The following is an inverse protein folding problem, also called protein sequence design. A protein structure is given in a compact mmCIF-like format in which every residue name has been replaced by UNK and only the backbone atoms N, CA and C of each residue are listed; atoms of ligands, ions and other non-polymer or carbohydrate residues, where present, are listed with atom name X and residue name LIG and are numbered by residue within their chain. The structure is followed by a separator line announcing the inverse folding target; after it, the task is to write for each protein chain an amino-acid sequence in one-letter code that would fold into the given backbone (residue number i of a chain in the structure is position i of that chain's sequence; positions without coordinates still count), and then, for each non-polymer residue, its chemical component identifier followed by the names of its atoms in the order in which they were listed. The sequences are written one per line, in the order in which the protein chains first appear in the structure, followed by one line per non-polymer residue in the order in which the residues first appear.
data_IF_122596565601
#
_entry.id   IF_122596565601
#
_cell.length_a   1.000
_cell.length_b   1.000
_cell.length_c   1.000
_cell.angle_alpha   90.00
_cell.angle_beta   90.00
_cell.angle_gamma   90.00
#
_symmetry.space_group_name_H-M   'P 1'
#
loop_
_entity.id
_entity.type
_entity.pdbx_description
1 polymer ?
#
# COMPACT_ATOMS: atom_id res chain seq x y z
N UNK A 1 12.50 -3.84 -22.67
CA UNK A 1 12.40 -3.12 -21.63
C UNK A 1 12.93 -1.69 -22.34
N UNK A 2 12.34 0.04 -22.23
CA UNK A 2 12.39 1.03 -22.62
C UNK A 2 11.22 1.49 -23.17
N UNK A 3 10.45 1.66 -22.96
CA UNK A 3 9.36 2.57 -22.99
C UNK A 3 10.21 3.94 -23.16
N UNK A 4 10.29 4.40 -24.20
CA UNK A 4 10.73 6.03 -23.84
C UNK A 4 9.74 7.23 -23.98
N UNK A 5 10.18 7.16 -22.65
CA UNK A 5 9.47 8.45 -22.11
C UNK A 5 9.39 9.16 -22.86
N UNK A 6 8.63 10.19 -23.55
CA UNK A 6 8.52 11.05 -24.47
C UNK A 6 9.33 12.17 -23.91
N UNK A 7 10.33 12.44 -23.54
CA UNK A 7 11.44 13.62 -22.80
C UNK A 7 10.56 14.68 -23.38
N UNK A 8 10.69 15.76 -21.80
CA UNK A 8 10.07 17.12 -21.65
C UNK A 8 10.89 18.32 -22.81
N UNK A 9 10.79 18.56 -23.16
CA UNK A 9 11.58 19.66 -24.23
C UNK A 9 12.80 20.78 -23.12
N UNK A 10 12.06 20.94 -22.35
CA UNK A 10 12.95 21.49 -21.07
C UNK A 10 13.96 20.37 -20.41
N UNK A 11 13.58 19.45 -20.02
CA UNK A 11 15.03 18.29 -19.84
C UNK A 11 15.76 18.02 -21.03
N UNK A 12 15.22 17.78 -22.25
CA UNK A 12 16.05 18.22 -23.42
C UNK A 12 17.34 18.96 -23.23
N UNK A 13 16.84 20.21 -22.96
CA UNK A 13 17.57 21.81 -23.53
C UNK A 13 18.23 21.64 -22.15
N UNK A 14 18.06 21.02 -20.97
CA UNK A 14 18.60 21.20 -19.85
C UNK A 14 19.92 20.03 -19.93
N UNK A 15 19.73 18.72 -20.72
CA UNK A 15 20.95 18.17 -20.79
C UNK A 15 21.76 18.70 -21.86
N UNK A 16 21.42 19.19 -23.25
CA UNK A 16 21.92 20.05 -23.44
C UNK A 16 23.28 21.45 -23.07
N UNK A 17 22.38 21.81 -22.63
CA UNK A 17 23.26 22.68 -21.55
C UNK A 17 24.52 22.21 -20.93
N UNK A 18 24.08 21.00 -19.89
CA UNK A 18 25.01 20.27 -19.19
C UNK A 18 26.45 19.55 -20.05
N UNK A 19 26.12 19.49 -21.47
CA UNK A 19 26.94 18.53 -22.44
C UNK A 19 27.81 19.94 -23.01
N UNK A 20 27.38 20.77 -23.17
CA UNK A 20 27.92 22.18 -23.86
C UNK A 20 28.37 22.93 -22.64
N UNK A 21 28.29 22.89 -21.58
CA UNK A 21 29.21 23.34 -20.69
C UNK A 21 29.80 22.32 -19.84
N UNK A 22 29.87 21.15 -20.49
CA UNK A 22 31.01 20.11 -19.11
C UNK A 22 30.81 20.02 -18.43
N UNK A 23 29.58 19.84 -17.74
CA UNK A 23 29.30 19.67 -16.59
C UNK A 23 28.90 18.23 -16.27
N UNK A 24 30.64 18.09 -15.98
CA UNK A 24 30.53 16.17 -15.49
C UNK A 24 30.53 15.66 -13.97
N UNK A 25 29.90 16.74 -12.86
CA UNK A 25 29.52 16.67 -11.51
C UNK A 25 28.67 15.78 -11.69
N UNK A 26 28.53 14.13 -11.24
CA UNK A 26 27.94 13.47 -10.98
C UNK A 26 27.76 13.49 -9.26
N UNK A 27 26.83 12.65 -8.49
CA UNK A 27 26.72 13.05 -7.25
C UNK A 27 26.28 11.81 -7.18
N UNK A 28 27.45 10.67 -5.94
CA UNK A 28 27.19 9.36 -5.70
C UNK A 28 25.91 8.92 -4.65
N UNK A 29 24.94 8.65 -5.19
CA UNK A 29 23.76 7.88 -4.32
C UNK A 29 24.22 7.14 -3.35
N UNK A 30 24.07 6.78 -2.16
CA UNK A 30 23.34 5.35 -1.57
C UNK A 30 22.71 4.67 -1.94
N UNK A 31 23.04 3.29 -2.24
CA UNK A 31 22.57 2.35 -2.95
C UNK A 31 21.23 1.87 -1.75
N UNK A 32 21.46 1.74 -0.48
CA UNK A 32 20.69 1.89 0.54
C UNK A 32 20.25 3.49 1.01
N UNK A 33 18.83 3.65 0.64
CA UNK A 33 18.14 4.94 1.02
C UNK A 33 18.04 4.98 2.47
N UNK A 34 18.34 4.17 3.27
CA UNK A 34 17.58 4.28 4.65
C UNK A 34 18.78 5.06 5.26
N UNK A 35 20.22 5.09 4.63
CA UNK A 35 21.01 5.61 5.26
C UNK A 35 20.95 7.31 5.69
N UNK A 36 20.58 7.61 4.39
CA UNK A 36 19.67 9.34 4.59
C UNK A 36 18.68 9.85 5.94
N UNK A 37 18.38 8.69 6.56
CA UNK A 37 17.26 9.09 7.30
C UNK A 37 17.73 9.62 8.60
N UNK A 38 19.05 8.83 9.02
CA UNK A 38 19.47 9.82 10.44
C UNK A 38 20.10 11.25 9.41
N UNK A 39 20.25 11.63 8.35
CA UNK A 39 20.55 12.90 7.86
C UNK A 39 19.64 13.56 8.00
N UNK A 40 18.66 13.61 7.01
CA UNK A 40 17.47 13.85 7.05
C UNK A 40 16.66 14.39 8.62
N UNK A 41 16.80 13.45 9.34
CA UNK A 41 16.40 14.08 10.86
C UNK A 41 16.91 14.94 11.37
N UNK A 42 18.54 14.69 11.32
CA UNK A 42 19.65 16.05 11.86
C UNK A 42 18.90 16.96 11.36
N UNK A 43 18.66 17.30 9.91
CA UNK A 43 18.08 18.46 9.00
C UNK A 43 16.71 19.45 9.50
N UNK A 44 15.79 18.07 9.82
CA UNK A 44 14.43 18.36 9.75
C UNK A 44 13.90 17.77 11.19
N UNK A 45 14.62 17.85 12.50
CA UNK A 45 14.13 17.38 13.29
C UNK A 45 12.98 17.45 14.45
N UNK A 46 12.22 18.50 13.67
CA UNK A 46 10.40 18.63 14.11
C UNK A 46 9.73 17.50 13.28
N UNK A 47 10.27 17.22 12.06
CA UNK A 47 9.48 16.04 11.35
C UNK A 47 9.37 14.88 12.15
N UNK A 48 10.18 14.65 13.63
CA UNK A 48 10.33 13.39 14.14
C UNK A 48 10.33 12.24 13.49
N UNK A 49 10.84 11.76 12.18
CA UNK A 49 11.15 11.15 11.09
C UNK A 49 10.99 9.49 11.72
N UNK A 50 12.67 9.09 12.92
CA UNK A 50 12.25 8.02 13.31
C UNK A 50 11.13 7.72 13.89
N UNK A 51 10.31 8.54 14.75
CA UNK A 51 8.73 8.06 15.29
C UNK A 51 7.56 7.61 13.85
N UNK A 52 7.80 8.71 12.97
CA UNK A 52 6.80 8.47 12.02
C UNK A 52 6.80 7.10 11.10
N UNK A 53 8.24 6.35 10.56
CA UNK A 53 8.53 4.89 10.75
C UNK A 53 8.52 4.39 11.20
N UNK A 54 8.37 4.51 12.92
CA UNK A 54 8.01 2.88 13.78
C UNK A 54 6.58 2.98 13.81
N UNK A 55 6.01 4.24 13.71
CA UNK A 55 4.47 3.75 13.91
C UNK A 55 3.97 2.89 12.20
N UNK A 56 4.59 3.77 11.05
CA UNK A 56 4.38 2.66 9.71
C UNK A 56 4.23 1.55 10.06
N UNK A 57 5.88 0.94 10.16
CA UNK A 57 6.11 0.01 10.68
C UNK A 57 5.22 -0.93 11.60
N UNK A 58 4.76 -0.54 12.70
CA UNK A 58 3.78 -1.48 13.85
C UNK A 58 2.58 -1.59 12.89
N UNK A 59 1.70 -0.08 11.48
CA UNK A 59 1.20 -0.61 10.98
C UNK A 59 0.71 -1.05 10.09
N UNK A 60 1.69 -0.98 9.54
CA UNK A 60 2.21 -2.51 8.78
C UNK A 60 1.78 -3.90 8.95
N UNK A 61 2.89 -4.09 9.64
CA UNK A 61 2.26 -5.22 10.82
C UNK A 61 0.90 -6.08 10.52
N UNK A 62 -0.23 -4.30 11.86
CA UNK A 62 -1.13 -5.04 11.56
C UNK A 62 -2.07 -5.03 9.88
N UNK A 63 -1.87 -4.74 9.16
CA UNK A 63 -2.51 -4.29 7.88
C UNK A 63 -1.90 -5.81 7.07
N UNK A 64 -0.71 -6.82 7.26
CA UNK A 64 -0.26 -7.67 6.89
C UNK A 64 -1.11 -8.83 7.60
N UNK A 65 -1.23 -8.50 8.47
CA UNK A 65 -2.18 -9.96 9.58
C UNK A 65 -3.49 -10.48 8.70
N UNK A 66 -4.00 -8.96 8.96
CA UNK A 66 -5.40 -8.49 8.23
C UNK A 66 -5.68 -9.07 7.01
N UNK A 67 -4.45 -9.04 5.83
CA UNK A 67 -4.74 -9.27 4.48
C UNK A 67 -4.04 -10.49 4.57
N UNK A 68 -3.38 -11.44 4.62
CA UNK A 68 -3.77 -12.60 5.16
C UNK A 68 -4.65 -13.72 5.30
N UNK A 69 -5.56 -12.85 6.17
CA UNK A 69 -7.30 -13.74 6.46
C UNK A 69 -8.05 -13.23 5.77
N UNK A 70 -8.08 -12.22 5.10
CA UNK A 70 -8.99 -11.61 4.52
C UNK A 70 -7.93 -10.42 3.34
N UNK A 71 -8.84 -10.62 2.00
CA UNK A 71 -8.82 -10.14 0.86
C UNK A 71 -9.66 -10.51 -0.11
N UNK A 72 -8.92 -10.01 -1.51
CA UNK A 72 -10.64 -10.27 -1.98
C UNK A 72 -10.06 -11.69 -3.14
N UNK A 73 -8.91 -12.26 -2.84
CA UNK A 73 -8.14 -13.03 -3.83
C UNK A 73 -8.89 -14.48 -2.62
N UNK A 74 -9.18 -14.14 -1.44
CA UNK A 74 -9.72 -15.26 -0.31
C UNK A 74 -11.29 -15.16 -0.71
N UNK A 75 -12.24 -14.15 -0.78
CA UNK A 75 -13.68 -13.85 -1.05
C UNK A 75 -13.84 -14.60 -1.96
N UNK A 76 -12.93 -14.21 -3.17
CA UNK A 76 -12.93 -15.01 -4.59
C UNK A 76 -13.16 -16.66 -4.33
N UNK A 77 -12.23 -17.20 -4.21
CA UNK A 77 -12.31 -18.52 -3.54
C UNK A 77 -13.52 -19.05 -2.92
N UNK A 78 -14.21 -18.47 -2.57
CA UNK A 78 -15.07 -19.08 -1.51
C UNK A 78 -16.36 -18.52 -2.27
N UNK A 79 -16.54 -17.75 -2.92
CA UNK A 79 -17.74 -16.84 -4.02
C UNK A 79 -17.46 -16.76 -5.23
N UNK A 80 -17.39 -17.43 -5.95
CA UNK A 80 -16.33 -17.32 -7.15
C UNK A 80 -17.72 -16.26 -8.10
N UNK A 81 -18.77 -16.13 -8.17
CA UNK A 81 -19.34 -15.18 -8.75
C UNK A 81 -19.09 -13.81 -8.72
N UNK A 82 -18.87 -13.40 -7.25
CA UNK A 82 -18.35 -12.10 -7.12
C UNK A 82 -16.74 -11.34 -7.61
N UNK A 83 -17.21 -10.68 -8.62
CA UNK A 83 -15.90 -10.06 -9.24
C UNK A 83 -15.90 -8.29 -9.49
N UNK A 84 -15.15 -7.86 -9.86
CA UNK A 84 -14.99 -6.54 -10.29
C UNK A 84 -15.85 -5.56 -9.39
N UNK A 85 -16.76 -4.53 -9.62
CA UNK A 85 -17.72 -4.07 -8.90
C UNK A 85 -18.59 -4.50 -7.58
N UNK A 86 -19.03 -5.75 -8.17
CA UNK A 86 -20.10 -6.58 -7.00
C UNK A 86 -18.77 -7.22 -6.09
N UNK A 87 -17.88 -7.33 -6.28
CA UNK A 87 -16.56 -7.73 -5.35
C UNK A 87 -16.18 -7.22 -4.15
N UNK A 88 -15.89 -5.37 -4.60
CA UNK A 88 -15.73 -4.10 -4.13
C UNK A 88 -17.04 -4.02 -3.46
N UNK A 89 -18.63 -3.94 -3.57
CA UNK A 89 -19.27 -3.46 -3.07
C UNK A 89 -19.99 -4.40 -1.13
N UNK A 90 -19.46 -5.71 -2.03
CA UNK A 90 -19.85 -6.55 -0.87
C UNK A 90 -18.66 -6.54 0.19
N UNK A 91 -18.00 -6.39 -0.38
CA UNK A 91 -16.27 -6.13 0.64
C UNK A 91 -16.97 -4.60 1.73
N UNK A 92 -17.25 -3.79 0.94
CA UNK A 92 -17.64 -2.76 1.74
C UNK A 92 -18.81 -2.36 2.57
N UNK A 93 -19.69 -3.68 2.08
CA UNK A 93 -21.13 -3.80 2.84
C UNK A 93 -20.62 -4.60 4.22
N UNK A 94 -20.15 -5.69 4.10
CA UNK A 94 -19.40 -6.81 5.35
C UNK A 94 -18.38 -6.16 5.75
N UNK A 95 -17.83 -5.29 5.86
CA UNK A 95 -16.81 -4.12 6.64
C UNK A 95 -17.68 -3.00 7.65
N UNK A 96 -18.46 -2.97 7.20
CA UNK A 96 -19.33 -1.65 7.91
C UNK A 96 -20.34 -2.64 8.80
N UNK A 97 -20.56 -3.44 8.68
CA UNK A 97 -20.73 -4.04 9.98
C UNK A 97 -20.09 -3.95 11.31
N UNK A 98 -18.95 -3.66 11.15
CA UNK A 98 -18.14 -2.92 12.71
C UNK A 98 -17.73 -1.63 11.91
N UNK A 99 -17.80 -0.88 13.44
CA UNK A 99 -17.36 0.64 13.59
C UNK A 99 -15.48 0.78 13.16
N UNK A 100 -14.72 0.23 13.52
CA UNK A 100 -13.60 -0.59 13.50
C UNK A 100 -13.00 -1.91 12.77
N UNK A 101 -13.60 -2.13 11.36
CA UNK A 101 -13.26 -3.50 11.17
C UNK A 101 -11.75 -3.94 11.11
N UNK A 102 -10.79 -3.05 10.61
CA UNK A 102 -9.39 -3.51 11.24
C UNK A 102 -9.17 -4.32 11.95
N UNK A 103 -9.65 -3.44 13.49
CA UNK A 103 -9.48 -4.03 14.66
C UNK A 103 -10.09 -5.37 14.70
N UNK A 104 -11.33 -5.43 14.48
CA UNK A 104 -12.01 -6.88 14.49
C UNK A 104 -11.63 -7.92 13.50
N UNK A 105 -11.07 -7.83 12.56
CA UNK A 105 -10.23 -8.67 11.86
C UNK A 105 -8.88 -8.64 12.10
N UNK A 106 -8.13 -8.22 12.95
CA UNK A 106 -6.87 -8.24 13.60
C UNK A 106 -6.97 -9.44 14.77
N UNK A 107 -8.02 -9.27 16.01
CA UNK A 107 -8.53 -10.42 16.76
C UNK A 107 -8.76 -11.45 16.68
N UNK A 108 -9.76 -11.52 14.99
CA UNK A 108 -10.26 -12.60 14.44
C UNK A 108 -9.17 -13.64 14.03
N UNK A 109 -9.89 -15.17 13.81
CA UNK A 109 -9.20 -15.69 12.98
C UNK A 109 -9.28 -16.01 11.72
N UNK A 110 -8.60 -16.41 11.25
CA UNK A 110 -9.25 -16.80 9.52
C UNK A 110 -10.50 -17.62 9.44
N UNK A 111 -10.57 -18.67 10.25
CA UNK A 111 -11.76 -19.20 10.13
C UNK A 111 -13.08 -18.37 10.79
N UNK A 112 -12.54 -17.50 11.33
CA UNK A 112 -13.95 -16.66 12.53
C UNK A 112 -14.52 -15.63 10.96
N UNK A 113 -12.87 -15.36 9.95
CA UNK A 113 -13.28 -14.26 9.08
C UNK A 113 -14.60 -15.01 8.11
N UNK A 114 -14.13 -16.37 7.67
CA UNK A 114 -14.70 -16.94 6.65
C UNK A 114 -15.86 -17.19 6.83
N UNK A 115 -16.38 -17.89 8.34
CA UNK A 115 -17.43 -18.02 8.85
C UNK A 115 -18.59 -16.89 8.48
N UNK A 116 -17.92 -16.22 9.58
CA UNK A 116 -18.70 -14.51 9.13
C UNK A 116 -19.19 -13.89 7.78
N UNK A 117 -18.21 -14.49 6.71
CA UNK A 117 -18.49 -14.20 5.39
C UNK A 117 -19.39 -15.19 4.62
N UNK A 118 -19.25 -16.22 5.18
CA UNK A 118 -20.65 -16.81 4.54
C UNK A 118 -21.82 -16.71 5.01
N UNK A 119 -21.95 -16.72 6.35
CA UNK A 119 -23.49 -16.34 7.04
C UNK A 119 -23.75 -14.43 6.10
N UNK A 120 -22.76 -13.79 6.32
CA UNK A 120 -23.37 -12.21 5.27
C UNK A 120 -23.45 -12.87 3.75
N UNK A 121 -22.84 -13.63 3.28
CA UNK A 121 -22.99 -13.75 2.18
C UNK A 121 -25.02 -14.64 2.04
N UNK A 122 -25.17 -15.44 2.68
CA UNK A 122 -25.85 -16.16 3.06
C UNK A 122 -27.56 -15.35 3.40
N UNK A 123 -27.48 -14.80 3.99
CA UNK A 123 -28.42 -13.55 4.32
C UNK A 123 -28.37 -12.69 3.21
N UNK A 124 -27.60 -11.91 2.76
CA UNK A 124 -28.03 -10.58 1.46
C UNK A 124 -27.87 -11.08 -0.10
N UNK A 125 -27.59 -12.51 -0.61
CA UNK A 125 -27.27 -12.82 -1.74
C UNK A 125 -28.05 -14.09 -2.19
N UNK A 126 -28.39 -15.01 -1.80
CA UNK A 126 -29.16 -16.09 -1.89
C UNK A 126 -30.99 -16.01 -1.05
N UNK A 127 -30.94 -15.25 -0.19
CA UNK A 127 -32.43 -15.00 0.27
C UNK A 127 -33.29 -14.08 -0.70
#
# INVERSE_FOLDING_TARGET
MEQRLKERPTIQAFMEYLEKNKVTKTFEFAEDRDEYIATIDAYFPEANLPDLITKEKEREKFVLAIKAKYNGRIIMSLFPDLKGKALGTFMMNFQSQWEDYERAFYEMTAEEIERSLGEFYTRNYLV
#
